data_IF_565693440485
#
_entry.id   IF_565693440485
#
_cell.length_a   1.000
_cell.length_b   1.000
_cell.length_c   1.000
_cell.angle_alpha   90.00
_cell.angle_beta   90.00
_cell.angle_gamma   90.00
#
_symmetry.space_group_name_H-M   'P 1'
#
loop_
_entity.id
_entity.type
_entity.pdbx_description
1 polymer ?
#
# COMPACT_ATOMS: atom_id res chain seq x y z
N UNK A 1 -24.57 0.07 -18.26
CA UNK A 1 -23.82 0.54 -17.49
C UNK A 1 -24.07 -0.99 -16.85
N UNK A 2 -22.66 -1.22 -15.83
CA UNK A 2 -22.57 -2.59 -15.81
C UNK A 2 -21.92 -2.42 -14.04
N UNK A 3 -22.41 -2.89 -12.77
CA UNK A 3 -21.68 -2.92 -12.04
C UNK A 3 -21.00 -4.62 -11.99
N UNK A 4 -20.09 -4.81 -11.56
CA UNK A 4 -19.15 -5.95 -11.11
C UNK A 4 -18.58 -5.95 -9.52
N UNK A 5 -18.55 -6.90 -9.32
CA UNK A 5 -17.90 -7.26 -7.98
C UNK A 5 -17.31 -8.43 -8.40
N UNK A 6 -16.34 -8.83 -7.76
CA UNK A 6 -14.78 -10.04 -7.91
C UNK A 6 -14.24 -9.90 -6.84
N UNK A 7 -14.14 -11.22 -5.89
CA UNK A 7 -12.94 -11.57 -4.93
C UNK A 7 -12.71 -12.42 -5.12
N UNK A 8 -11.29 -12.65 -4.01
CA UNK A 8 -10.46 -13.33 -3.68
C UNK A 8 -10.60 -13.76 -2.66
N UNK A 9 -9.37 -14.77 -1.70
CA UNK A 9 -9.55 -14.57 -0.78
C UNK A 9 -8.24 -13.30 0.09
N UNK A 10 -7.54 -12.65 -0.87
CA UNK A 10 -6.55 -11.56 -0.80
C UNK A 10 -6.94 -10.34 -1.41
N UNK A 11 -8.12 -10.33 -2.08
CA UNK A 11 -8.38 -9.11 -2.82
C UNK A 11 -10.24 -8.60 -3.06
N UNK A 12 -10.60 -7.86 -2.88
CA UNK A 12 -11.77 -7.48 -3.45
C UNK A 12 -12.04 -6.20 -4.62
N UNK A 13 -12.70 -6.54 -5.74
CA UNK A 13 -12.67 -5.11 -6.44
C UNK A 13 -13.62 -4.98 -7.02
N UNK A 14 -14.26 -4.16 -6.96
CA UNK A 14 -15.81 -3.43 -7.23
C UNK A 14 -15.40 -2.08 -8.64
N UNK A 15 -16.34 -2.69 -9.80
CA UNK A 15 -16.09 -1.76 -10.74
C UNK A 15 -17.22 -1.51 -11.38
N UNK A 16 -17.28 -0.06 -12.28
CA UNK A 16 -18.60 0.42 -13.08
C UNK A 16 -18.39 1.03 -14.00
N UNK A 17 -18.67 0.28 -15.12
CA UNK A 17 -18.27 -0.01 -16.40
C UNK A 17 -19.45 1.20 -17.44
N UNK A 18 -19.29 1.93 -17.76
CA UNK A 18 -20.05 2.96 -18.47
C UNK A 18 -19.40 2.87 -19.43
N UNK A 19 -20.24 3.48 -20.80
CA UNK A 19 -19.91 3.41 -22.19
C UNK A 19 -18.54 4.12 -22.67
N UNK A 20 -18.58 4.82 -21.71
CA UNK A 20 -17.61 5.90 -22.24
C UNK A 20 -16.25 5.95 -21.23
N UNK A 21 -16.52 5.23 -19.87
CA UNK A 21 -15.42 5.48 -18.82
C UNK A 21 -15.56 4.37 -17.99
N UNK A 22 -14.26 3.60 -17.35
CA UNK A 22 -14.41 2.55 -16.63
C UNK A 22 -14.14 2.86 -15.35
N UNK A 23 -14.27 2.86 -13.85
CA UNK A 23 -13.94 3.19 -12.44
C UNK A 23 -14.05 1.44 -11.92
N UNK A 24 -12.75 1.21 -11.09
CA UNK A 24 -12.43 0.35 -10.22
C UNK A 24 -12.47 0.78 -9.20
N UNK A 25 -12.52 0.11 -7.83
CA UNK A 25 -12.00 0.40 -6.62
C UNK A 25 -11.35 -1.37 -6.01
N UNK A 26 -10.14 -1.26 -5.82
CA UNK A 26 -9.47 -2.63 -5.48
C UNK A 26 -9.13 -2.33 -3.98
N UNK A 27 -9.68 -3.36 -3.29
CA UNK A 27 -9.09 -3.43 -2.05
C UNK A 27 -8.53 -4.96 -1.25
N UNK A 28 -6.63 -4.56 -1.28
CA UNK A 28 -6.10 -5.79 -0.82
C UNK A 28 -6.37 -5.77 0.16
N UNK A 29 -6.97 -6.94 0.61
CA UNK A 29 -7.29 -7.81 2.48
C UNK A 29 -5.58 -7.97 2.86
N UNK A 30 -4.52 -8.22 2.13
CA UNK A 30 -3.56 -8.75 3.01
C UNK A 30 -3.07 -7.26 3.72
N UNK A 31 -2.92 -5.93 3.13
CA UNK A 31 -2.51 -5.27 3.27
C UNK A 31 -3.62 -4.52 4.69
N UNK A 32 -4.54 -4.46 4.75
CA UNK A 32 -5.95 -4.06 4.95
C UNK A 32 -5.82 -4.26 6.79
N UNK A 33 -5.58 -3.40 7.72
CA UNK A 33 -5.87 -3.78 8.73
C UNK A 33 -7.17 -4.06 9.42
N UNK A 34 -8.02 -3.25 8.85
CA UNK A 34 -9.24 -2.73 9.17
C UNK A 34 -9.21 -1.82 10.19
N UNK A 35 -8.94 -0.96 10.05
CA UNK A 35 -8.56 0.33 10.96
C UNK A 35 -9.68 1.69 11.05
N UNK A 36 -10.51 1.17 9.90
CA UNK A 36 -12.16 2.15 9.59
C UNK A 36 -11.69 3.63 9.28
N UNK A 37 -10.37 4.03 9.02
CA UNK A 37 -10.46 5.10 8.33
C UNK A 37 -11.00 5.50 7.01
N UNK A 38 -10.68 4.66 6.24
CA UNK A 38 -11.85 4.82 4.79
C UNK A 38 -13.07 4.88 5.23
N UNK A 39 -13.83 4.41 6.33
CA UNK A 39 -15.32 4.28 6.46
C UNK A 39 -15.66 5.32 7.11
N UNK A 40 -15.09 6.03 8.28
CA UNK A 40 -15.41 7.32 8.65
C UNK A 40 -14.94 8.45 7.38
N UNK A 41 -14.27 8.44 6.83
CA UNK A 41 -14.14 9.45 6.04
C UNK A 41 -15.01 9.29 4.90
N UNK A 42 -15.91 8.00 4.36
CA UNK A 42 -16.18 7.82 2.89
C UNK A 42 -17.77 8.91 3.34
N UNK A 43 -17.83 9.86 2.38
CA UNK A 43 -18.78 10.93 2.18
C UNK A 43 -20.35 10.15 1.85
N UNK A 44 -20.31 8.59 1.20
CA UNK A 44 -21.37 7.89 0.50
C UNK A 44 -21.65 7.05 1.32
N UNK A 45 -21.04 7.02 3.10
CA UNK A 45 -21.44 5.64 3.89
C UNK A 45 -21.06 4.38 2.98
N UNK A 46 -20.75 4.27 2.18
CA UNK A 46 -20.25 2.92 1.12
C UNK A 46 -19.48 2.08 1.55
N UNK A 47 -19.09 2.00 2.81
CA UNK A 47 -17.74 0.72 3.60
C UNK A 47 -18.50 1.02 4.77
N UNK A 48 -17.88 -0.17 5.23
CA UNK A 48 -18.16 -0.81 6.71
C UNK A 48 -17.14 -1.62 7.12
N UNK A 49 -16.73 -1.24 8.22
CA UNK A 49 -15.90 -2.59 9.08
C UNK A 49 -16.41 -3.93 9.15
N UNK A 50 -15.44 -4.88 8.77
CA UNK A 50 -16.07 -6.17 8.88
C UNK A 50 -15.20 -7.11 9.78
N UNK A 51 -15.35 -7.27 11.23
CA UNK A 51 -14.71 -8.09 12.38
C UNK A 51 -14.71 -9.72 12.10
N UNK A 52 -14.35 -10.26 12.63
CA UNK A 52 -14.17 -11.65 12.70
C UNK A 52 -14.38 -12.42 13.60
N UNK A 53 -15.01 -13.43 14.77
CA UNK A 53 -14.84 -13.57 15.88
C UNK A 53 -14.07 -14.39 15.91
N UNK A 54 -13.03 -14.37 16.97
CA UNK A 54 -12.22 -15.54 17.35
C UNK A 54 -12.93 -16.81 17.23
N UNK A 55 -12.00 -18.43 16.61
CA UNK A 55 -12.88 -19.70 16.35
C UNK A 55 -11.44 -20.27 17.40
N UNK A 56 -11.53 -21.04 18.35
CA UNK A 56 -11.34 -21.99 19.09
C UNK A 56 -10.78 -23.54 17.95
N UNK A 57 -9.08 -22.94 18.17
CA UNK A 57 -8.80 -24.15 17.34
C UNK A 57 -8.70 -23.76 15.41
N UNK A 58 -9.47 -22.69 15.25
CA UNK A 58 -9.05 -22.02 13.88
C UNK A 58 -8.44 -21.07 13.54
N UNK A 59 -7.86 -20.64 12.39
CA UNK A 59 -7.38 -19.40 11.84
C UNK A 59 -8.06 -18.34 12.50
N UNK A 60 -7.62 -17.45 12.71
CA UNK A 60 -8.18 -15.41 13.21
C UNK A 60 -8.09 -15.25 12.07
N UNK A 61 -9.42 -14.54 11.21
CA UNK A 61 -9.21 -14.09 10.23
C UNK A 61 -9.34 -12.56 10.66
N UNK A 62 -8.06 -11.93 9.36
CA UNK A 62 -8.19 -10.04 10.33
C UNK A 62 -9.45 -9.30 10.08
N UNK A 63 -9.34 -8.05 10.49
CA UNK A 63 -10.96 -7.71 10.20
C UNK A 63 -10.29 -7.18 9.00
N UNK A 64 -11.60 -6.62 7.94
CA UNK A 64 -11.20 -5.91 6.85
C UNK A 64 -12.60 -4.65 6.24
N UNK A 65 -12.75 -4.48 5.76
CA UNK A 65 -13.79 -3.72 5.04
C UNK A 65 -14.77 -3.76 4.05
N UNK A 66 -15.84 -4.04 4.26
CA UNK A 66 -16.87 -4.06 3.10
C UNK A 66 -16.82 -2.75 2.67
N UNK A 67 -16.98 -3.36 1.18
CA UNK A 67 -17.60 -1.75 0.36
C UNK A 67 -18.82 -2.32 -0.55
N UNK A 68 -20.00 -1.28 -0.49
CA UNK A 68 -21.60 -1.54 -1.23
C UNK A 68 -20.76 -0.44 -2.44
N UNK A 69 -21.04 -1.20 -3.69
CA UNK A 69 -20.34 -0.97 -4.97
C UNK A 69 -21.46 -0.35 -5.66
N UNK A 70 -22.26 -0.11 -5.33
CA UNK A 70 -24.51 0.97 -5.37
C UNK A 70 -24.45 1.96 -4.67
N UNK A 71 -23.78 2.03 -3.80
CA UNK A 71 -23.51 3.87 -3.05
C UNK A 71 -21.92 4.50 -3.47
N UNK A 72 -21.16 3.38 -3.57
CA UNK A 72 -19.71 3.88 -4.16
C UNK A 72 -19.76 4.94 -5.13
N UNK A 73 -19.05 6.21 -5.06
CA UNK A 73 -19.06 7.11 -6.17
C UNK A 73 -17.41 7.18 -6.75
N UNK A 74 -16.76 6.10 -6.39
CA UNK A 74 -15.44 5.99 -6.74
C UNK A 74 -14.17 7.59 -6.87
N UNK A 75 -14.48 7.65 -5.91
CA UNK A 75 -14.22 9.45 -5.95
C UNK A 75 -12.29 9.50 -5.53
N UNK A 76 -11.75 8.09 -4.55
CA UNK A 76 -10.77 8.02 -4.27
C UNK A 76 -10.25 8.68 -3.33
N UNK A 77 -11.00 9.30 -2.28
CA UNK A 77 -11.04 9.55 -0.89
C UNK A 77 -10.41 8.64 0.02
N UNK A 78 -10.81 7.32 0.04
CA UNK A 78 -10.67 5.87 0.85
C UNK A 78 -9.30 5.71 0.74
N UNK A 79 -8.50 5.59 -0.96
CA UNK A 79 -7.28 5.39 -1.72
C UNK A 79 -6.34 6.64 -0.77
N UNK A 80 -6.71 8.03 -1.16
CA UNK A 80 -5.73 8.82 -0.39
C UNK A 80 -5.40 8.98 0.93
N UNK A 81 -6.62 8.34 1.61
CA UNK A 81 -6.30 8.42 3.04
C UNK A 81 -5.95 7.18 4.11
N UNK A 82 -5.66 5.87 3.28
CA UNK A 82 -5.49 4.79 3.62
C UNK A 82 -3.40 4.35 4.08
N UNK A 83 -3.57 4.55 4.81
CA UNK A 83 -2.16 4.67 5.68
C UNK A 83 -1.51 3.59 4.58
N UNK A 84 -2.23 2.62 4.84
CA UNK A 84 -1.30 1.18 4.29
C UNK A 84 -1.02 1.01 3.15
N UNK A 85 -2.01 1.57 1.83
CA UNK A 85 -1.98 1.14 0.70
C UNK A 85 -2.89 0.52 0.34
N UNK A 86 -3.74 0.22 0.80
CA UNK A 86 -4.92 -0.96 0.76
C UNK A 86 -5.92 -0.65 -0.26
N UNK A 87 -5.90 0.22 -0.53
CA UNK A 87 -6.91 0.45 -1.42
C UNK A 87 -6.81 1.85 -3.20
N UNK A 88 -6.77 0.65 -3.85
CA UNK A 88 -6.53 2.05 -4.84
C UNK A 88 -7.84 2.18 -5.85
N UNK A 89 -8.15 3.23 -6.57
CA UNK A 89 -9.42 3.71 -7.25
C UNK A 89 -8.75 4.40 -9.24
N UNK A 90 -9.21 3.03 -9.73
CA UNK A 90 -8.81 3.42 -11.39
C UNK A 90 -9.75 3.48 -12.03
N UNK A 91 -9.31 4.56 -13.06
CA UNK A 91 -10.28 5.11 -13.93
C UNK A 91 -9.60 5.00 -15.23
N UNK A 92 -10.15 4.13 -16.18
CA UNK A 92 -9.59 3.75 -17.52
C UNK A 92 -8.35 3.49 -17.28
N UNK A 93 -8.50 2.07 -16.50
CA UNK A 93 -7.15 1.62 -16.10
C UNK A 93 -5.86 2.54 -15.92
N UNK A 94 -5.99 3.75 -15.12
CA UNK A 94 -5.04 4.54 -14.93
C UNK A 94 -5.72 4.93 -13.49
N UNK A 95 -4.13 4.92 -12.55
CA UNK A 95 -4.60 5.28 -10.87
C UNK A 95 -4.73 6.89 -10.84
N UNK A 96 -5.97 7.12 -10.54
CA UNK A 96 -6.17 8.32 -10.80
C UNK A 96 -7.24 8.94 -9.69
N UNK A 97 -7.21 9.58 -8.39
CA UNK A 97 -7.69 9.84 -7.46
C UNK A 97 -8.46 11.66 -7.72
N UNK A 98 -9.65 11.15 -8.33
CA UNK A 98 -10.33 12.46 -8.69
C UNK A 98 -10.67 13.57 -7.90
N UNK A 99 -10.39 13.64 -6.53
CA UNK A 99 -10.86 14.36 -5.43
C UNK A 99 -8.80 15.21 -5.01
N UNK A 100 -8.21 14.16 -5.33
CA UNK A 100 -7.05 14.99 -5.23
C UNK A 100 -6.66 16.19 -6.44
N UNK A 101 -6.99 15.08 -7.84
CA UNK A 101 -6.70 15.31 -9.14
C UNK A 101 -7.08 17.26 -9.01
N UNK A 102 -8.59 17.35 -8.14
CA UNK A 102 -9.03 18.71 -8.38
C UNK A 102 -8.88 19.64 -6.97
N UNK A 103 -7.71 19.40 -6.41
CA UNK A 103 -7.15 19.68 -5.26
C UNK A 103 -8.41 20.00 -4.28
N UNK A 104 -9.28 19.22 -4.18
CA UNK A 104 -10.71 19.44 -3.08
C UNK A 104 -10.41 18.66 -1.78
N UNK A 105 -9.27 17.53 -1.95
CA UNK A 105 -9.24 16.96 -0.69
C UNK A 105 -7.37 16.66 -0.79
N UNK A 106 -6.87 16.90 0.57
CA UNK A 106 -5.52 16.74 0.90
C UNK A 106 -4.80 15.48 0.85
N UNK A 107 -3.43 15.31 0.27
CA UNK A 107 -2.95 13.87 0.57
C UNK A 107 -1.62 14.00 1.67
N UNK A 108 -1.68 12.27 1.70
CA UNK A 108 -1.08 12.01 2.86
C UNK A 108 0.46 12.57 2.72
N UNK A 109 0.86 13.78 3.42
CA UNK A 109 2.40 13.40 3.05
C UNK A 109 3.34 11.91 4.66
N UNK A 110 4.07 11.63 3.40
CA UNK A 110 4.81 10.67 3.78
C UNK A 110 6.18 10.76 3.40
N UNK A 111 7.00 10.88 4.13
CA UNK A 111 8.43 11.36 4.36
C UNK A 111 9.16 10.35 4.96
N UNK A 112 10.33 9.58 4.76
CA UNK A 112 11.11 8.64 5.52
C UNK A 112 12.43 9.04 5.09
N UNK A 113 13.14 9.57 5.90
CA UNK A 113 14.61 9.54 5.42
C UNK A 113 15.42 8.93 6.58
N UNK A 114 16.34 7.67 5.72
CA UNK A 114 17.44 7.11 6.48
C UNK A 114 19.03 8.02 5.74
N UNK A 115 19.40 7.91 6.66
CA UNK A 115 20.75 8.49 6.84
C UNK A 115 21.70 7.62 6.37
N UNK A 116 21.95 6.77 5.05
CA UNK A 116 22.92 5.51 5.36
C UNK A 116 24.56 5.68 5.18
N UNK A 117 24.68 6.84 5.07
CA UNK A 117 26.32 7.07 5.74
C UNK A 117 26.50 6.89 6.97
N UNK A 118 25.43 6.44 8.06
CA UNK A 118 25.46 6.52 9.21
C UNK A 118 25.17 4.76 9.35
N UNK A 119 25.32 3.48 8.26
CA UNK A 119 24.76 2.39 8.71
C UNK A 119 26.34 1.90 8.04
N UNK A 120 26.59 0.19 9.00
CA UNK A 120 27.55 -0.59 9.16
C UNK A 120 27.12 -1.15 7.72
N UNK A 121 27.92 -1.85 6.89
CA UNK A 121 27.88 -2.35 5.64
C UNK A 121 27.58 -4.02 5.74
N UNK A 122 26.77 -3.77 7.07
CA UNK A 122 26.48 -5.48 7.47
C UNK A 122 25.14 -5.58 8.37
N UNK A 123 25.07 -3.97 8.23
CA UNK A 123 23.52 -3.72 9.17
C UNK A 123 22.49 -3.72 8.09
N UNK A 124 21.68 -5.18 8.73
CA UNK A 124 19.98 -5.24 7.90
C UNK A 124 19.05 -5.24 8.95
N UNK A 125 19.06 -4.53 9.91
CA UNK A 125 17.94 -4.57 11.28
C UNK A 125 16.70 -3.65 10.67
N UNK A 126 17.02 -2.63 9.89
CA UNK A 126 15.74 -2.06 9.59
C UNK A 126 14.93 -3.10 8.73
N UNK A 127 15.89 -3.89 7.48
CA UNK A 127 14.61 -4.67 6.97
C UNK A 127 14.13 -5.79 7.64
N UNK A 128 14.54 -6.52 8.57
CA UNK A 128 14.02 -7.41 9.26
C UNK A 128 13.47 -6.80 10.37
N UNK A 129 13.58 -5.74 11.11
CA UNK A 129 12.60 -4.79 11.33
C UNK A 129 11.28 -4.88 11.20
N UNK A 130 10.97 -4.35 9.91
CA UNK A 130 10.36 -4.10 9.05
C UNK A 130 8.86 -4.80 9.15
N UNK A 131 7.57 -4.71 9.77
CA UNK A 131 6.72 -5.48 9.79
C UNK A 131 5.90 -5.81 8.88
N UNK A 132 6.07 -4.96 7.63
CA UNK A 132 5.52 -5.02 6.16
C UNK A 132 6.40 -5.36 5.10
N UNK A 133 7.57 -5.80 5.43
CA UNK A 133 8.67 -5.90 4.52
C UNK A 133 8.75 -5.24 3.07
N UNK A 134 9.04 -3.36 3.82
CA UNK A 134 8.32 -2.54 2.87
C UNK A 134 10.54 -2.13 3.22
N UNK A 135 11.16 -2.13 3.58
CA UNK A 135 12.84 -1.86 3.73
C UNK A 135 14.18 -2.87 3.23
N UNK A 136 14.36 -2.68 2.44
CA UNK A 136 15.06 -3.72 1.45
C UNK A 136 16.63 -2.73 1.86
N UNK A 137 17.89 -3.56 2.61
CA UNK A 137 19.09 -3.03 2.88
C UNK A 137 19.94 -3.34 1.88
N UNK A 138 20.72 -2.86 0.82
CA UNK A 138 21.89 -2.97 0.00
C UNK A 138 22.80 -2.37 0.42
N UNK A 139 24.34 -2.70 -0.52
CA UNK A 139 25.06 -2.09 -0.53
C UNK A 139 25.22 -2.39 -1.89
N UNK A 140 25.90 -1.38 -2.18
CA UNK A 140 26.27 -0.41 -3.62
C UNK A 140 27.64 -0.05 -3.83
N UNK A 141 28.58 -0.82 -4.56
CA UNK A 141 30.39 0.01 -5.18
C UNK A 141 30.03 1.47 -6.25
N UNK A 142 31.19 1.54 -6.04
CA UNK A 142 30.73 2.77 -6.62
C UNK A 142 30.37 3.67 -8.10
N UNK A 143 30.07 2.45 -9.00
CA UNK A 143 29.15 2.51 -9.70
C UNK A 143 27.87 2.17 -9.75
N UNK A 144 27.02 2.63 -8.46
CA UNK A 144 26.14 2.47 -8.33
C UNK A 144 25.41 0.59 -8.28
N UNK A 145 26.22 0.06 -8.58
CA UNK A 145 25.80 -1.90 -8.61
C UNK A 145 25.58 -2.23 -7.39
N UNK A 146 24.78 -3.26 -7.12
CA UNK A 146 24.68 -4.29 -5.79
C UNK A 146 25.67 -4.97 -5.99
N UNK A 147 26.55 -5.06 -4.83
CA UNK A 147 27.82 -5.78 -4.16
C UNK A 147 27.10 -7.00 -3.38
N UNK A 148 27.45 -8.55 -3.96
CA UNK A 148 26.98 -9.56 -3.51
C UNK A 148 27.71 -10.05 -2.65
N UNK A 149 28.70 -9.97 -2.65
CA UNK A 149 29.85 -10.59 -1.50
C UNK A 149 30.72 -9.05 -1.03
N UNK A 150 30.00 -8.96 -0.20
CA UNK A 150 31.06 -7.40 0.19
C UNK A 150 32.07 -7.77 1.22
N UNK A 151 32.41 -9.07 1.55
CA UNK A 151 33.57 -9.54 2.20
C UNK A 151 34.94 -9.79 1.34
N UNK A 152 34.88 -9.98 0.12
CA UNK A 152 35.50 -10.34 -0.95
C UNK A 152 35.82 -8.93 -1.59
N UNK A 153 35.03 -7.71 -1.53
CA UNK A 153 35.70 -6.89 -2.41
C UNK A 153 36.98 -6.23 -1.33
N UNK A 154 37.76 -5.36 -3.05
CA UNK A 154 39.02 -4.96 -2.81
C UNK A 154 39.10 -3.78 -1.78
N UNK A 155 38.29 -3.12 -1.96
CA UNK A 155 38.12 -1.86 -1.33
C UNK A 155 36.59 -1.51 -0.22
N UNK A 156 36.87 -1.57 0.72
CA UNK A 156 35.26 -1.86 1.52
C UNK A 156 35.18 0.04 1.81
N UNK A 157 35.95 0.81 1.50
CA UNK A 157 35.55 1.94 1.96
C UNK A 157 35.05 2.87 0.49
N UNK A 158 35.15 1.96 -0.33
CA UNK A 158 33.98 2.54 -1.59
C UNK A 158 32.57 1.61 -1.42
N UNK A 159 32.55 1.00 -0.76
CA UNK A 159 31.22 0.49 -0.30
C UNK A 159 30.30 1.65 0.25
N UNK A 160 29.47 2.08 -0.32
CA UNK A 160 27.91 2.46 0.15
C UNK A 160 26.58 1.52 0.93
N UNK A 161 26.15 2.19 1.84
CA UNK A 161 24.55 1.35 1.90
C UNK A 161 23.63 2.10 0.86
N UNK A 162 22.75 1.65 0.91
CA UNK A 162 21.38 2.06 0.44
C UNK A 162 20.26 1.13 0.79
N UNK A 163 19.12 1.81 1.29
CA UNK A 163 18.62 1.60 2.05
C UNK A 163 17.00 2.14 1.26
N UNK A 164 16.73 1.37 0.56
CA UNK A 164 14.84 1.38 -0.14
C UNK A 164 14.14 0.71 0.44
N UNK A 165 13.02 1.95 0.75
CA UNK A 165 11.88 2.07 1.45
C UNK A 165 10.30 2.24 0.48
N UNK A 166 9.42 1.13 0.00
CA UNK A 166 8.20 1.31 -0.65
C UNK A 166 7.79 2.41 0.51
N UNK A 167 7.68 3.57 0.19
CA UNK A 167 6.95 4.83 0.80
C UNK A 167 4.83 4.90 0.44
N UNK A 168 5.09 3.94 -0.64
CA UNK A 168 2.97 3.81 -1.39
C UNK A 168 2.92 2.84 0.03
N UNK A 169 3.16 2.21 0.19
CA UNK A 169 2.92 1.69 1.52
C UNK A 169 3.05 1.48 2.75
N UNK A 170 4.22 2.10 3.21
CA UNK A 170 4.85 2.59 4.77
C UNK A 170 3.87 3.51 5.24
#
# INVERSE_FOLDING_TARGET
MKLLKTGTDQELTIERVLHAKSYALTLNKTLCTGCGICVEACPREAMETKTFPKVEGGKTQSPTVQIDEEKCHYCGICDSICPFGAIDVMVDGQHLISVVERESFPQLIREIEVDATKCDLDCTECEEACPLELIQVNVQGPSGKKVQDVESWPDREELQVVVDIDRDLC
#
